data_IF_039612157118
#
_entry.id   IF_039612157118
#
_cell.length_a   1.000
_cell.length_b   1.000
_cell.length_c   1.000
_cell.angle_alpha   90.00
_cell.angle_beta   90.00
_cell.angle_gamma   90.00
#
_symmetry.space_group_name_H-M   'P 1'
#
loop_
_entity.id
_entity.type
_entity.pdbx_description
1 polymer ?
#
# COMPACT_ATOMS: atom_id res chain seq x y z
N UNK A 1 -22.81 -1.40 -2.00
CA UNK A 1 -23.50 -1.56 -0.51
C UNK A 1 -22.49 -2.07 0.15
N UNK A 2 -22.30 -1.18 1.46
CA UNK A 2 -21.22 -0.68 2.13
C UNK A 2 -20.95 -2.63 2.74
N UNK A 3 -19.90 -3.31 2.68
CA UNK A 3 -20.38 -4.80 3.63
C UNK A 3 -19.52 -4.36 5.07
N UNK A 4 -19.98 -4.93 6.11
CA UNK A 4 -19.51 -4.46 6.96
C UNK A 4 -18.73 -5.00 7.18
N UNK A 5 -17.10 -4.59 8.18
CA UNK A 5 -15.72 -5.18 8.49
C UNK A 5 -16.00 -6.57 8.98
N UNK A 6 -17.06 -6.63 9.84
CA UNK A 6 -17.45 -8.05 10.86
C UNK A 6 -17.57 -9.12 9.69
N UNK A 7 -18.88 -8.74 9.12
CA UNK A 7 -19.13 -9.44 7.85
C UNK A 7 -18.24 -10.33 7.06
N UNK A 8 -17.05 -9.12 6.67
CA UNK A 8 -16.14 -9.40 5.69
C UNK A 8 -14.88 -10.66 6.76
N UNK A 9 -15.08 -10.21 8.19
CA UNK A 9 -13.67 -10.59 9.06
C UNK A 9 -14.46 -12.27 9.41
N UNK A 10 -15.63 -12.46 9.60
CA UNK A 10 -16.61 -13.92 9.99
C UNK A 10 -16.70 -14.78 8.67
N UNK A 11 -16.51 -14.47 7.35
CA UNK A 11 -16.74 -15.44 6.23
C UNK A 11 -15.29 -15.18 5.44
N UNK A 12 -14.44 -14.45 5.41
CA UNK A 12 -12.85 -14.55 5.04
C UNK A 12 -12.09 -15.31 5.99
N UNK A 13 -12.09 -14.89 7.30
CA UNK A 13 -10.90 -15.28 7.90
C UNK A 13 -11.74 -15.47 9.51
N UNK A 14 -12.38 -16.54 9.56
CA UNK A 14 -12.98 -17.26 10.56
C UNK A 14 -12.25 -17.75 11.97
N UNK A 15 -10.57 -18.21 11.58
CA UNK A 15 -9.72 -18.65 12.51
C UNK A 15 -9.48 -17.43 13.60
N UNK A 16 -9.25 -15.93 13.58
CA UNK A 16 -8.86 -15.15 14.26
C UNK A 16 -10.37 -14.36 14.85
N UNK A 17 -10.40 -13.98 16.12
CA UNK A 17 -11.15 -13.30 16.69
C UNK A 17 -11.13 -11.90 16.01
N UNK A 18 -12.37 -11.81 15.80
CA UNK A 18 -13.07 -10.13 14.78
C UNK A 18 -11.77 -8.91 15.33
N UNK A 19 -12.34 -8.88 16.70
CA UNK A 19 -11.53 -7.82 17.01
C UNK A 19 -10.33 -7.71 17.54
N UNK A 20 -9.29 -8.42 17.56
CA UNK A 20 -8.06 -8.78 17.16
C UNK A 20 -7.07 -8.40 15.75
N UNK A 21 -8.58 -8.96 14.65
CA UNK A 21 -7.84 -8.83 13.33
C UNK A 21 -8.54 -7.40 12.72
N UNK A 22 -9.62 -6.84 13.37
CA UNK A 22 -9.80 -5.11 13.24
C UNK A 22 -8.84 -4.16 14.04
N UNK A 23 -8.41 -4.70 15.24
CA UNK A 23 -7.16 -3.99 15.59
C UNK A 23 -6.03 -4.09 14.82
N UNK A 24 -5.81 -5.33 14.41
CA UNK A 24 -4.10 -5.29 13.44
C UNK A 24 -5.30 -4.25 12.09
N UNK A 25 -5.93 -4.43 11.20
CA UNK A 25 -6.06 -3.86 10.20
C UNK A 25 -6.11 -2.49 10.00
N UNK A 26 -6.77 -2.14 11.75
CA UNK A 26 -7.08 -0.29 11.45
C UNK A 26 -4.71 0.28 11.97
N UNK A 27 -4.21 -0.76 12.44
CA UNK A 27 -2.68 -0.40 12.80
C UNK A 27 -2.46 -0.31 11.01
N UNK A 28 -2.29 -1.19 10.30
CA UNK A 28 -1.87 -1.79 9.04
C UNK A 28 -2.45 -0.90 7.85
N UNK A 29 -4.05 -0.57 7.73
CA UNK A 29 -4.51 0.08 7.08
C UNK A 29 -5.47 1.26 7.19
N UNK A 30 -5.90 1.24 8.12
CA UNK A 30 -7.27 2.01 8.91
C UNK A 30 -8.44 1.74 7.74
N UNK A 31 -8.55 0.36 7.62
CA UNK A 31 -9.51 -0.16 7.39
C UNK A 31 -9.24 0.27 5.51
N UNK A 32 -8.37 0.71 4.98
CA UNK A 32 -8.37 1.31 4.03
C UNK A 32 -8.17 -0.18 2.84
N UNK A 33 -8.75 -0.92 1.85
CA UNK A 33 -8.40 -1.71 1.15
C UNK A 33 -7.03 -1.55 -0.28
N UNK A 34 -7.06 -0.12 -0.50
CA UNK A 34 -5.56 0.14 -1.31
C UNK A 34 -4.86 0.94 -1.16
N UNK A 35 -4.98 0.49 0.48
CA UNK A 35 -3.62 0.87 1.76
C UNK A 35 -1.98 0.33 0.42
N UNK A 36 -0.81 1.10 0.63
CA UNK A 36 0.63 0.60 0.23
C UNK A 36 1.03 1.61 1.36
N UNK A 37 1.91 0.78 1.60
CA UNK A 37 3.38 0.98 2.09
C UNK A 37 4.66 0.73 2.13
N UNK A 38 5.54 1.86 2.18
CA UNK A 38 6.60 1.53 1.32
C UNK A 38 7.53 1.39 2.89
N UNK A 39 8.09 0.11 3.21
CA UNK A 39 8.83 -0.08 4.49
C UNK A 39 10.12 0.90 4.61
N UNK A 40 11.14 0.60 2.96
CA UNK A 40 12.04 1.28 2.76
C UNK A 40 12.55 2.59 2.42
N UNK A 41 11.80 3.89 2.92
CA UNK A 41 11.59 4.81 1.52
C UNK A 41 10.49 5.88 2.45
N UNK A 42 10.60 7.27 1.99
CA UNK A 42 9.30 8.15 2.09
C UNK A 42 7.99 7.27 2.08
N UNK A 43 7.13 7.48 2.43
CA UNK A 43 6.11 7.36 2.32
C UNK A 43 5.13 7.76 1.14
N UNK A 44 4.46 7.27 0.59
CA UNK A 44 3.33 7.95 -0.57
C UNK A 44 2.59 8.91 -0.24
N UNK A 45 2.60 9.84 -1.49
CA UNK A 45 2.24 11.37 -0.91
C UNK A 45 1.15 11.17 -0.57
N UNK A 46 0.33 10.64 -1.20
CA UNK A 46 -1.15 10.16 -1.92
C UNK A 46 -1.49 8.46 -1.94
N UNK A 47 -2.63 8.10 -0.83
CA UNK A 47 -2.47 6.64 -1.12
C UNK A 47 -3.89 6.53 -2.29
N UNK A 48 -3.55 5.78 -3.26
CA UNK A 48 -4.52 5.58 -4.66
C UNK A 48 -5.72 5.48 -4.12
N UNK A 49 -6.95 5.95 -5.06
CA UNK A 49 -8.03 6.10 -5.09
C UNK A 49 -9.16 4.65 -5.80
N UNK A 50 -8.09 3.97 -6.24
CA UNK A 50 -9.37 2.94 -6.62
C UNK A 50 -8.40 1.63 -6.94
N UNK A 51 -9.02 0.79 -7.32
CA UNK A 51 -8.08 -0.24 -7.42
C UNK A 51 -7.14 -0.81 -8.76
N UNK A 52 -7.37 0.16 -9.47
CA UNK A 52 -6.72 0.12 -10.42
C UNK A 52 -5.73 1.01 -10.70
N UNK A 53 -5.46 2.56 -9.87
CA UNK A 53 -4.85 2.82 -9.12
C UNK A 53 -3.26 1.71 -8.69
N UNK A 54 -4.24 1.48 -7.25
CA UNK A 54 -3.27 0.64 -6.63
C UNK A 54 -2.51 -0.29 -7.46
N UNK A 55 -2.79 -1.06 -8.17
CA UNK A 55 -1.84 -2.48 -9.06
C UNK A 55 -1.03 -1.45 -9.53
N UNK A 56 -1.43 -0.48 -10.26
CA UNK A 56 -0.31 0.20 -11.14
C UNK A 56 1.04 0.57 -10.40
N UNK A 57 0.60 1.43 -8.97
CA UNK A 57 1.34 1.87 -8.67
C UNK A 57 2.35 0.47 -7.57
N UNK A 58 1.57 -0.64 -7.16
CA UNK A 58 2.31 -1.61 -6.76
C UNK A 58 3.05 -2.37 -7.51
N UNK A 59 2.48 -2.20 -8.77
CA UNK A 59 3.74 -3.37 -9.69
C UNK A 59 4.55 -2.20 -10.42
N UNK A 60 4.70 -0.72 -10.29
CA UNK A 60 5.64 -0.28 -10.39
C UNK A 60 6.57 -0.29 -9.46
N UNK A 61 5.99 0.23 -7.73
CA UNK A 61 6.85 -0.56 -6.94
C UNK A 61 7.75 -1.75 -6.54
N UNK A 62 7.17 -2.40 -7.16
CA UNK A 62 7.65 -4.22 -6.89
C UNK A 62 8.30 -4.19 -8.31
N UNK A 63 8.16 -3.95 -8.90
CA UNK A 63 9.35 -3.69 -10.30
C UNK A 63 10.54 -3.19 -10.03
N UNK A 64 10.24 -2.37 -8.93
CA UNK A 64 11.31 -1.48 -8.38
C UNK A 64 12.41 -2.51 -7.51
N UNK A 65 11.80 -3.35 -7.37
CA UNK A 65 12.17 -4.22 -5.99
C UNK A 65 12.00 -3.48 -4.24
N UNK A 66 11.33 -2.60 -4.55
CA UNK A 66 11.14 -1.58 -3.24
C UNK A 66 10.25 -2.70 -2.46
N UNK A 67 10.39 -2.47 -0.77
CA UNK A 67 9.98 -3.40 0.21
C UNK A 67 8.12 -2.77 0.55
N UNK A 68 7.65 -4.04 -0.19
CA UNK A 68 5.60 -3.03 0.00
C UNK A 68 5.19 -3.79 0.83
N UNK A 69 4.17 -3.04 1.36
CA UNK A 69 2.72 -3.80 2.11
C UNK A 69 1.99 -3.45 1.62
N UNK A 70 1.13 -4.55 0.96
CA UNK A 70 -0.32 -3.95 0.35
C UNK A 70 -1.86 -4.55 1.10
N UNK A 71 -2.85 -3.50 0.68
CA UNK A 71 -3.67 -4.18 1.26
C UNK A 71 -4.28 -3.79 2.64
N UNK A 72 -5.60 -4.19 3.34
CA UNK A 72 -6.08 -4.30 4.43
C UNK A 72 -4.99 -4.77 5.75
N UNK A 73 -4.66 -5.90 5.09
CA UNK A 73 -3.37 -6.66 6.28
C UNK A 73 -2.06 -5.97 6.10
N UNK A 74 -2.08 -5.04 5.22
CA UNK A 74 -0.30 -4.96 5.15
C UNK A 74 0.26 -6.67 4.58
N UNK A 75 0.05 -6.86 3.93
CA UNK A 75 0.54 -7.86 2.97
C UNK A 75 1.98 -7.90 2.15
N UNK A 76 3.45 -8.16 2.55
CA UNK A 76 4.40 -8.13 1.74
C UNK A 76 4.27 -8.84 0.59
N UNK A 77 5.48 -8.92 -0.01
CA UNK A 77 5.56 -9.27 -1.54
C UNK A 77 5.73 -10.89 -1.15
N UNK A 78 6.64 -11.14 -0.14
CA UNK A 78 7.28 -12.68 0.17
C UNK A 78 5.65 -13.24 0.73
N UNK A 79 5.19 -12.59 1.60
CA UNK A 79 3.94 -13.26 1.90
C UNK A 79 2.80 -13.71 0.73
N UNK A 80 2.64 -12.85 0.10
CA UNK A 80 1.74 -12.84 -1.52
C UNK A 80 2.28 -14.36 -2.34
N UNK A 81 3.70 -14.36 -2.50
CA UNK A 81 4.28 -15.40 -2.91
C UNK A 81 4.26 -16.69 -1.68
N UNK A 82 4.21 -16.84 -0.93
CA UNK A 82 3.62 -18.13 -0.03
C UNK A 82 2.15 -18.77 -0.42
N UNK A 83 1.42 -17.27 -0.50
CA UNK A 83 -0.39 -17.61 -1.19
C UNK A 83 -0.49 -17.78 -1.94
N UNK A 84 0.47 -17.52 -3.21
CA UNK A 84 0.09 -17.48 -4.74
C UNK A 84 -0.82 -16.58 -5.21
N UNK A 85 -1.00 -15.28 -4.34
CA UNK A 85 -1.76 -14.03 -4.63
C UNK A 85 -0.88 -13.46 -5.68
N UNK A 86 -1.59 -13.05 -6.44
CA UNK A 86 -1.00 -11.95 -7.18
C UNK A 86 -1.21 -10.33 -6.92
N UNK A 87 -0.40 -9.23 -6.97
CA UNK A 87 -0.40 -7.95 -6.42
C UNK A 87 -2.33 -7.44 -6.56
N UNK A 88 -2.92 -7.83 -7.46
CA UNK A 88 -4.52 -7.41 -7.43
C UNK A 88 -5.34 -8.23 -6.35
N UNK A 89 -4.96 -9.58 -6.42
CA UNK A 89 -5.86 -10.26 -5.51
C UNK A 89 -5.08 -9.67 -4.20
N UNK A 90 -4.00 -8.92 -3.86
CA UNK A 90 -3.99 -8.30 -2.68
C UNK A 90 -4.76 -7.35 -2.28
N UNK A 91 -5.37 -6.89 -3.08
CA UNK A 91 -6.37 -5.48 -2.81
C UNK A 91 -8.07 -6.53 -2.91
N UNK A 92 -7.99 -7.29 -3.06
CA UNK A 92 -9.57 -7.97 -2.74
C UNK A 92 -9.61 -8.25 -0.99
N UNK A 93 -10.58 -7.58 -0.53
CA UNK A 93 -11.00 -7.42 1.30
C UNK A 93 -10.89 -9.02 1.76
N UNK A 94 -11.35 -10.09 0.83
CA UNK A 94 -11.53 -11.23 1.25
C UNK A 94 -10.45 -11.94 1.25
N UNK A 95 -9.48 -11.79 0.27
CA UNK A 95 -8.73 -12.90 0.06
C UNK A 95 -7.18 -12.22 0.80
N UNK A 96 -7.29 -11.00 1.06
CA UNK A 96 -6.23 -10.50 1.91
C UNK A 96 -6.50 -10.74 3.17
N UNK A 97 -7.82 -10.42 3.94
CA UNK A 97 -8.34 -11.21 5.05
C UNK A 97 -7.85 -12.55 5.35
N UNK A 98 -8.09 -13.14 4.45
CA UNK A 98 -7.78 -14.87 4.65
C UNK A 98 -6.48 -14.92 4.73
N UNK A 99 -5.82 -14.05 3.82
CA UNK A 99 -4.09 -14.27 4.07
C UNK A 99 -3.41 -13.67 5.20
N UNK A 100 -3.95 -12.83 5.74
CA UNK A 100 -3.69 -12.07 7.05
C UNK A 100 -3.96 -12.79 8.18
N UNK A 101 -5.43 -13.44 8.25
CA UNK A 101 -5.99 -14.20 9.37
C UNK A 101 -5.33 -15.86 9.54
N UNK A 102 -4.34 -16.47 7.69
CA UNK A 102 -3.67 -17.40 8.20
C UNK A 102 -2.35 -17.32 8.62
N UNK A 103 -1.84 -16.20 8.76
CA UNK A 103 -0.90 -15.80 9.14
C UNK A 103 -0.57 -15.88 10.51
N UNK A 104 -1.47 -15.24 10.91
CA UNK A 104 -1.93 -14.87 12.57
C UNK A 104 -1.91 -16.27 13.23
N UNK A 105 -2.55 -16.86 12.62
CA UNK A 105 -3.20 -18.41 12.90
C UNK A 105 -1.83 -18.93 12.76
N UNK A 106 -0.68 -19.29 11.71
CA UNK A 106 0.27 -19.75 11.93
C UNK A 106 1.05 -19.63 12.68
N UNK A 107 1.57 -18.18 13.01
CA UNK A 107 2.63 -18.03 13.78
C UNK A 107 1.48 -18.10 15.40
N UNK A 108 0.30 -18.00 16.07
CA UNK A 108 0.11 -19.06 17.26
C UNK A 108 0.13 -20.11 16.94
N UNK A 109 0.14 -20.82 16.36
CA UNK A 109 0.22 -22.70 16.44
C UNK A 109 1.47 -22.57 16.90
N UNK A 110 2.21 -22.12 15.47
CA UNK A 110 4.31 -21.92 15.61
C UNK A 110 4.45 -22.00 17.35
N UNK A 111 3.71 -20.72 17.95
CA UNK A 111 4.29 -20.55 19.65
C UNK A 111 3.56 -21.45 20.45
N UNK A 112 2.29 -21.85 20.07
CA UNK A 112 1.60 -23.31 21.16
C UNK A 112 2.89 -24.48 20.92
N UNK A 113 3.18 -24.44 19.78
CA UNK A 113 4.47 -25.86 18.91
C UNK A 113 5.61 -25.65 20.14
N UNK A 114 6.41 -24.50 20.10
CA UNK A 114 7.46 -23.92 21.24
C UNK A 114 6.81 -24.07 22.46
N UNK A 115 5.76 -24.62 23.04
CA UNK A 115 5.85 -24.65 24.43
C UNK A 115 5.23 -22.79 25.17
N UNK A 116 4.50 -22.47 24.40
CA UNK A 116 4.30 -20.88 24.82
C UNK A 116 2.63 -21.51 25.62
N UNK A 117 2.36 -20.95 26.71
CA UNK A 117 1.12 -20.85 26.82
C UNK A 117 -0.23 -20.06 26.33
N UNK A 118 -0.84 -19.94 26.34
CA UNK A 118 -2.13 -19.09 25.46
C UNK A 118 -1.86 -17.50 25.35
N UNK A 119 -1.45 -17.17 26.29
CA UNK A 119 -1.04 -15.64 26.27
C UNK A 119 0.24 -14.96 25.99
N UNK A 120 1.23 -16.34 25.74
CA UNK A 120 2.52 -16.31 25.51
C UNK A 120 2.02 -16.16 23.65
N UNK A 121 1.44 -17.09 23.49
CA UNK A 121 1.16 -17.58 22.00
C UNK A 121 0.81 -16.34 21.40
N UNK A 122 -0.44 -15.34 21.99
CA UNK A 122 -0.95 -14.23 21.36
C UNK A 122 -0.28 -13.21 21.04
N UNK A 123 0.86 -12.84 22.34
CA UNK A 123 1.47 -12.09 22.31
C UNK A 123 3.14 -12.45 21.17
N UNK A 124 3.44 -13.40 20.75
CA UNK A 124 4.22 -13.94 20.31
C UNK A 124 3.86 -14.01 18.44
N UNK A 125 2.74 -14.34 18.22
CA UNK A 125 1.83 -13.96 17.03
C UNK A 125 1.26 -12.41 16.29
N UNK A 126 0.98 -11.66 17.86
CA UNK A 126 1.29 -10.45 16.88
C UNK A 126 2.67 -9.91 16.88
N UNK A 127 3.71 -9.99 17.69
CA UNK A 127 5.21 -9.77 17.06
C UNK A 127 5.54 -10.30 16.02
N UNK A 128 4.88 -11.27 15.24
CA UNK A 128 5.59 -12.17 14.50
C UNK A 128 4.96 -11.45 13.34
N UNK A 129 4.09 -11.30 13.30
CA UNK A 129 3.01 -10.72 11.99
C UNK A 129 3.78 -9.59 11.88
N UNK A 130 4.15 -8.69 12.79
CA UNK A 130 5.10 -7.37 12.45
C UNK A 130 6.19 -7.18 11.85
N UNK A 131 6.80 -8.51 12.68
CA UNK A 131 8.41 -8.61 12.10
C UNK A 131 8.58 -9.79 11.41
N UNK A 132 7.45 -10.05 10.24
CA UNK A 132 7.55 -11.11 9.35
C UNK A 132 8.03 -12.02 9.83
N UNK A 133 7.88 -12.90 10.99
CA UNK A 133 7.95 -14.27 11.01
C UNK A 133 9.40 -13.88 12.20
N UNK A 134 9.90 -12.55 12.66
CA UNK A 134 10.46 -12.50 13.26
C UNK A 134 10.19 -11.70 14.53
N UNK A 135 9.83 -12.43 15.89
CA UNK A 135 8.90 -11.67 16.68
C UNK A 135 9.70 -10.76 17.36
N UNK A 136 11.14 -10.69 17.39
CA UNK A 136 12.00 -9.63 17.93
C UNK A 136 11.75 -8.53 17.75
N UNK A 137 11.54 -8.17 16.92
CA UNK A 137 11.33 -7.17 15.78
C UNK A 137 9.94 -6.23 16.21
N UNK A 138 9.19 -7.28 16.26
CA UNK A 138 7.90 -7.00 17.21
C UNK A 138 7.38 -6.47 18.41
N UNK A 139 8.43 -7.18 19.04
CA UNK A 139 8.56 -6.91 20.42
C UNK A 139 9.55 -5.63 20.72
N UNK A 140 10.62 -5.45 20.02
CA UNK A 140 11.25 -4.06 19.88
C UNK A 140 10.12 -2.44 19.54
N UNK A 141 9.30 -2.68 19.00
CA UNK A 141 8.53 -1.93 18.90
C UNK A 141 6.89 -1.83 19.80
N UNK A 142 6.38 -3.08 20.39
CA UNK A 142 5.99 -3.31 21.49
C UNK A 142 4.47 -3.53 20.60
N UNK A 143 4.45 -4.21 19.94
CA UNK A 143 3.37 -4.36 18.25
C UNK A 143 2.14 -4.83 19.11
N UNK A 144 2.46 -6.14 20.29
CA UNK A 144 1.47 -6.55 20.73
C UNK A 144 0.63 -5.48 21.67
N UNK A 145 1.16 -4.66 22.58
CA UNK A 145 0.52 -3.66 23.10
C UNK A 145 -0.11 -2.87 22.43
N UNK A 146 0.41 -2.10 21.24
CA UNK A 146 0.13 -1.50 20.24
C UNK A 146 -1.65 -1.89 19.56
N UNK A 147 -1.30 -2.82 19.62
CA UNK A 147 -2.61 -3.64 19.03
C UNK A 147 -3.90 -4.04 20.27
N UNK A 148 -3.81 -4.36 21.56
CA UNK A 148 -4.08 -4.39 22.31
C UNK A 148 -4.99 -3.00 22.99
N UNK A 149 -3.90 -1.83 22.88
CA UNK A 149 -4.62 -0.61 22.95
C UNK A 149 -5.67 -0.03 21.31
N UNK A 150 -5.20 -0.62 20.32
CA UNK A 150 -6.07 -0.24 19.89
C UNK A 150 -7.81 -1.33 20.06
N UNK A 151 -7.57 -2.30 20.22
CA UNK A 151 -8.64 -3.16 20.61
C UNK A 151 -9.84 -2.42 21.87
N UNK A 152 -9.09 -1.44 22.44
CA UNK A 152 -9.51 -0.98 23.36
C UNK A 152 -10.68 0.27 22.83
N UNK A 153 -9.50 1.34 22.04
CA UNK A 153 -9.57 2.44 21.56
C UNK A 153 -11.37 2.16 20.27
N UNK A 154 -11.12 0.72 19.53
CA UNK A 154 -12.15 0.93 18.29
C UNK A 154 -13.47 0.60 19.38
N UNK A 155 -14.16 0.75 18.63
CA UNK A 155 -16.13 0.71 18.72
C UNK A 155 -16.56 -0.89 19.48
N UNK A 156 -16.81 -1.27 20.50
CA UNK A 156 -17.01 -2.26 21.21
C UNK A 156 -17.96 -3.15 20.17
N UNK A 157 -18.62 -2.23 19.75
CA UNK A 157 -19.84 -2.58 17.96
C UNK A 157 -18.64 -2.77 17.01
N UNK A 158 -18.08 -4.04 16.56
CA UNK A 158 -17.42 -3.84 15.20
C UNK A 158 -18.37 -3.99 13.67
N UNK A 159 -19.75 -3.78 13.87
CA UNK A 159 -20.33 -4.12 13.09
C UNK A 159 -20.71 -2.28 12.52
N UNK A 160 -20.14 -1.48 13.00
CA UNK A 160 -19.57 -0.03 12.89
C UNK A 160 -18.55 0.05 11.98
N UNK A 161 -17.77 -0.82 11.81
CA UNK A 161 -16.49 -0.68 10.88
C UNK A 161 -17.30 -0.94 9.56
N UNK A 162 -17.01 -0.13 8.52
CA UNK A 162 -16.76 0.02 7.49
C UNK A 162 -15.84 -0.19 6.78
N UNK A 163 -15.69 -1.04 5.69
CA UNK A 163 -14.67 -0.86 4.53
C UNK A 163 -14.85 0.29 3.79
N UNK A 164 -14.06 0.90 3.90
CA UNK A 164 -13.99 2.53 3.00
C UNK A 164 -13.86 2.05 1.49
N UNK A 165 -14.68 1.76 0.63
CA UNK A 165 -14.65 1.21 -0.74
C UNK A 165 -14.71 2.91 -1.11
N UNK A 166 -13.59 3.26 -2.17
CA UNK A 166 -13.67 4.35 -2.37
C UNK A 166 -14.96 4.27 -3.42
N UNK A 167 -15.98 4.88 -3.24
CA UNK A 167 -17.46 4.80 -4.29
C UNK A 167 -16.47 5.40 -5.94
N UNK A 168 -16.39 4.33 -6.94
CA UNK A 168 -16.43 4.65 -8.31
C UNK A 168 -17.26 5.87 -8.78
N UNK A 169 -17.58 7.37 -8.07
CA UNK A 169 -18.48 7.85 -8.70
C UNK A 169 -18.22 8.08 -9.91
N UNK A 170 -19.12 7.39 -10.67
CA UNK A 170 -19.11 7.50 -12.45
C UNK A 170 -19.01 8.95 -12.78
N UNK A 171 -18.64 9.49 -13.24
CA UNK A 171 -18.55 10.91 -13.61
C UNK A 171 -20.30 11.22 -13.33
N UNK A 172 -20.98 11.96 -13.11
CA UNK A 172 -21.98 12.42 -13.07
C UNK A 172 -21.87 13.49 -14.37
N UNK A 173 -23.00 13.04 -15.45
CA UNK A 173 -23.03 13.59 -16.85
C UNK A 173 -23.79 14.51 -16.02
N UNK A 174 -23.19 15.93 -16.36
CA UNK A 174 -23.95 17.54 -16.19
C UNK A 174 -25.22 17.54 -17.41
N UNK A 175 -26.19 17.72 -16.55
CA UNK A 175 -27.13 18.01 -17.87
C UNK A 175 -26.86 19.43 -18.46
N UNK A 176 -26.55 18.83 -19.73
CA UNK A 176 -25.61 20.22 -20.69
C UNK A 176 -26.93 21.39 -20.65
N UNK A 177 -26.75 22.48 -20.16
CA UNK A 177 -27.38 23.99 -20.11
C UNK A 177 -27.23 24.24 -21.20
N UNK A 178 -27.91 24.15 -22.28
CA UNK A 178 -27.77 25.19 -23.59
C UNK A 178 -26.86 26.59 -23.51
N UNK A 179 -25.88 26.60 -24.59
CA UNK A 179 -25.34 28.14 -24.94
C UNK A 179 -25.97 29.24 -25.06
N UNK A 180 -25.31 29.65 -24.69
CA UNK A 180 -25.24 31.42 -24.71
C UNK A 180 -24.15 31.70 -25.80
N UNK A 181 -23.59 31.81 -26.95
CA UNK A 181 -22.77 32.28 -27.58
C UNK A 181 -22.99 33.73 -27.56
N UNK A 182 -21.88 34.75 -26.64
CA UNK A 182 -21.59 36.28 -27.17
C UNK A 182 -20.35 36.46 -25.68
N UNK A 183 -19.31 36.01 -25.98
CA UNK A 183 -17.60 36.31 -25.53
C UNK A 183 -16.75 35.89 -25.63
N UNK A 184 -16.37 34.71 -26.19
CA UNK A 184 -15.15 34.80 -27.05
C UNK A 184 -14.45 35.25 -27.83
N UNK A 185 -15.02 36.10 -28.54
CA UNK A 185 -14.33 37.23 -29.56
C UNK A 185 -13.11 38.21 -28.96
N UNK A 186 -12.99 38.36 -27.60
CA UNK A 186 -11.99 39.35 -27.40
C UNK A 186 -11.21 38.89 -26.45
N UNK A 187 -11.04 38.09 -26.19
CA UNK A 187 -9.82 37.29 -25.25
C UNK A 187 -8.44 36.84 -26.14
N UNK A 188 -8.70 36.23 -27.33
CA UNK A 188 -7.67 35.75 -28.01
C UNK A 188 -6.73 36.79 -28.71
N UNK A 189 -6.70 38.08 -28.36
CA UNK A 189 -5.52 39.12 -28.58
C UNK A 189 -4.60 39.36 -27.61
N UNK A 190 -4.20 38.80 -26.71
CA UNK A 190 -3.37 38.80 -25.40
C UNK A 190 -2.99 37.88 -24.89
N UNK A 191 -2.06 36.60 -25.34
CA UNK A 191 -0.97 35.89 -24.82
C UNK A 191 -0.41 35.52 -26.16
N UNK A 192 0.28 35.84 -27.09
CA UNK A 192 1.36 35.51 -27.71
C UNK A 192 3.00 35.32 -27.10
N UNK A 193 3.10 34.56 -26.26
CA UNK A 193 4.36 34.17 -25.93
C UNK A 193 4.53 33.39 -25.09
N UNK A 194 4.48 32.43 -25.38
CA UNK A 194 5.10 30.52 -25.02
C UNK A 194 5.85 30.09 -25.96
N UNK A 195 7.05 29.98 -25.36
CA UNK A 195 8.31 29.47 -25.61
C UNK A 195 7.90 27.78 -26.14
N UNK A 196 7.95 27.37 -27.89
CA UNK A 196 7.74 25.92 -28.17
C UNK A 196 8.95 25.04 -27.19
N UNK A 197 9.06 24.36 -26.55
CA UNK A 197 9.58 23.22 -25.85
C UNK A 197 9.47 21.96 -27.14
N UNK A 198 10.39 21.88 -28.33
CA UNK A 198 10.46 20.88 -29.21
C UNK A 198 11.93 19.71 -28.21
N UNK A 199 11.55 18.92 -27.99
CA UNK A 199 12.32 17.97 -27.37
C UNK A 199 13.08 17.09 -28.43
N UNK A 200 12.69 16.84 -29.75
CA UNK A 200 12.79 16.11 -30.79
C UNK A 200 14.08 16.59 -31.75
N UNK A 201 14.12 17.80 -31.96
CA UNK A 201 15.40 18.50 -32.88
C UNK A 201 16.49 19.13 -32.40
N UNK A 202 16.77 18.44 -31.42
CA UNK A 202 18.50 18.91 -31.02
C UNK A 202 19.66 18.23 -31.66
N UNK A 203 19.69 18.74 -32.39
CA UNK A 203 21.42 18.33 -33.54
C UNK A 203 22.35 18.15 -32.17
N UNK A 204 22.65 16.85 -31.69
CA UNK A 204 24.47 16.65 -31.15
C UNK A 204 24.82 16.74 -31.82
N UNK A 205 25.37 17.83 -31.98
CA UNK A 205 27.25 18.41 -32.12
C UNK A 205 27.73 17.31 -31.01
N UNK A 206 28.49 16.50 -31.25
CA UNK A 206 29.07 15.40 -30.41
C UNK A 206 30.69 15.92 -30.85
N UNK A 207 31.41 16.60 -29.96
CA UNK A 207 32.80 17.10 -30.00
C UNK A 207 33.38 15.73 -29.32
N UNK A 208 34.75 15.13 -30.54
CA UNK A 208 35.44 14.34 -29.80
C UNK A 208 36.68 15.13 -29.36
N UNK A 209 36.81 14.71 -27.74
CA UNK A 209 38.31 15.04 -27.25
C UNK A 209 39.04 14.18 -28.06
N UNK A 210 40.25 14.40 -28.12
CA UNK A 210 41.19 13.84 -28.69
C UNK A 210 42.24 14.20 -27.60
N UNK A 211 42.40 13.16 -26.38
CA UNK A 211 43.62 13.60 -25.01
C UNK A 211 45.05 13.28 -26.24
N UNK A 212 46.26 14.00 -26.59
CA UNK A 212 47.39 13.19 -26.87
C UNK A 212 48.00 13.49 -25.17
N UNK A 213 48.84 11.63 -25.85
CA UNK A 213 49.83 11.65 -24.13
C UNK A 213 50.73 11.85 -24.41
N UNK A 214 51.28 13.08 -23.92
CA UNK A 214 52.20 13.61 -23.92
C UNK A 214 53.17 13.76 -22.69
N UNK A 215 53.40 12.34 -22.06
CA UNK A 215 54.25 11.76 -21.14
C UNK A 215 55.94 11.70 -21.55
N UNK A 216 56.82 13.07 -21.49
CA UNK A 216 57.73 13.34 -21.24
C UNK A 216 58.25 12.45 -19.83
N UNK A 217 59.10 11.50 -20.06
CA UNK A 217 60.19 10.72 -19.44
C UNK A 217 61.22 11.70 -19.67
N UNK A 218 61.47 12.58 -18.04
CA UNK A 218 62.51 12.57 -17.19
C UNK A 218 63.29 11.92 -16.12
N UNK A 219 64.15 11.18 -16.94
CA UNK A 219 65.18 10.44 -16.13
C UNK A 219 66.55 11.13 -15.69
N UNK A 220 66.53 11.47 -14.27
CA UNK A 220 67.50 11.06 -13.76
C UNK A 220 67.33 11.63 -11.83
#
# INVERSE_FOLDING_TARGET
MAVTFVDLAQNCAPMVEVRTLAAVISLESHFKPFAIRINSGPSLERQPASKAEAIELATSLAADHQDIQIGLGGLGTEELGKFRLSISDAFDPCLNLKATATLLDGYYRLALHAGADARQAEKVMLQSYYGRNDPSVGEMVKYDEQVRREMVRLPSDPASLAIAEPREEAPRAEPELRRNASSAAQLSRQSAEAASWDVFNARRQTQVLVFENERSEQSQ
#
